data_IF_484581197913
#
_entry.id   IF_484581197913
#
_cell.length_a   1.000
_cell.length_b   1.000
_cell.length_c   1.000
_cell.angle_alpha   90.00
_cell.angle_beta   90.00
_cell.angle_gamma   90.00
#
_symmetry.space_group_name_H-M   'P 1'
#
loop_
_entity.id
_entity.type
_entity.pdbx_description
1 polymer ?
#
# COMPACT_ATOMS: atom_id res chain seq x y z
N UNK A 1 -9.58 8.59 19.82
CA UNK A 1 -11.11 9.04 19.08
C UNK A 1 -12.05 9.07 20.37
N UNK A 2 -12.73 9.97 20.74
CA UNK A 2 -13.91 9.76 21.50
C UNK A 2 -15.25 8.69 20.91
N UNK A 3 -15.65 7.79 21.93
CA UNK A 3 -16.76 7.26 21.52
C UNK A 3 -18.19 8.02 20.47
N UNK A 4 -17.75 8.86 21.05
CA UNK A 4 -19.17 10.00 20.55
C UNK A 4 -19.31 9.95 19.31
N UNK A 5 -17.89 10.15 18.44
CA UNK A 5 -17.44 10.16 17.16
C UNK A 5 -18.22 9.18 16.04
N UNK A 6 -17.98 7.73 16.95
CA UNK A 6 -18.67 6.03 15.93
C UNK A 6 -19.77 6.41 15.93
N UNK A 7 -20.90 6.73 16.73
CA UNK A 7 -22.32 6.35 17.02
C UNK A 7 -22.78 7.23 15.98
N UNK A 8 -22.37 8.92 15.84
CA UNK A 8 -22.81 9.41 14.96
C UNK A 8 -22.65 9.23 13.30
N UNK A 9 -20.94 8.92 13.61
CA UNK A 9 -20.70 8.38 11.94
C UNK A 9 -22.07 6.82 11.34
N UNK A 10 -22.06 6.24 12.33
CA UNK A 10 -23.06 4.73 12.30
C UNK A 10 -24.09 5.64 11.76
N UNK A 11 -24.62 6.43 12.20
CA UNK A 11 -26.06 6.75 12.24
C UNK A 11 -26.35 7.48 10.88
N UNK A 12 -24.98 8.32 10.44
CA UNK A 12 -25.10 9.59 9.22
C UNK A 12 -24.69 8.05 8.05
N UNK A 13 -24.10 7.11 8.01
CA UNK A 13 -24.07 5.80 7.08
C UNK A 13 -25.31 5.33 7.00
N UNK A 14 -26.82 5.27 7.72
CA UNK A 14 -27.46 4.70 7.75
C UNK A 14 -28.60 5.75 7.43
N UNK A 15 -28.62 7.50 7.34
CA UNK A 15 -29.00 8.29 6.86
C UNK A 15 -28.75 7.99 5.02
N UNK A 16 -27.31 7.55 4.84
CA UNK A 16 -27.14 8.00 3.45
C UNK A 16 -27.95 6.49 2.98
N UNK A 17 -28.00 5.32 3.46
CA UNK A 17 -28.72 4.33 2.73
C UNK A 17 -29.92 4.57 2.77
N UNK A 18 -30.73 4.90 3.62
CA UNK A 18 -32.01 5.13 3.70
C UNK A 18 -33.09 6.20 3.59
N UNK A 19 -32.19 7.41 3.57
CA UNK A 19 -32.52 8.75 3.15
C UNK A 19 -33.69 8.86 1.58
N UNK A 20 -34.71 9.38 1.76
CA UNK A 20 -35.26 10.27 2.71
C UNK A 20 -35.81 9.87 4.32
N UNK A 21 -36.66 8.83 4.01
CA UNK A 21 -37.68 8.33 4.88
C UNK A 21 -36.84 7.36 5.97
N UNK A 22 -36.69 7.85 7.16
CA UNK A 22 -36.02 7.16 8.34
C UNK A 22 -36.83 6.81 9.29
N UNK A 23 -36.52 5.33 10.01
CA UNK A 23 -37.67 5.29 11.48
C UNK A 23 -36.30 5.21 12.26
N UNK A 24 -36.01 6.31 12.61
CA UNK A 24 -35.27 6.10 13.95
C UNK A 24 -35.06 5.09 14.98
N UNK A 25 -36.26 3.88 15.41
CA UNK A 25 -36.45 2.92 15.66
C UNK A 25 -35.61 1.80 15.07
N UNK A 26 -35.50 1.82 13.34
CA UNK A 26 -34.90 0.49 12.98
C UNK A 26 -33.31 1.21 13.06
N UNK A 27 -32.92 2.13 13.01
CA UNK A 27 -31.26 2.73 13.49
C UNK A 27 -31.42 2.64 14.59
N UNK A 28 -32.09 2.52 15.83
CA UNK A 28 -31.57 2.14 17.17
C UNK A 28 -31.64 0.68 17.28
N UNK A 29 -32.61 -0.08 16.29
CA UNK A 29 -32.41 -1.39 16.52
C UNK A 29 -31.26 -2.46 16.13
N UNK A 30 -30.46 -1.94 14.65
CA UNK A 30 -29.69 -2.20 13.99
C UNK A 30 -27.80 -1.48 14.86
N UNK A 31 -28.08 -0.75 15.57
CA UNK A 31 -26.75 0.14 16.59
C UNK A 31 -26.91 -0.47 17.61
N UNK A 32 -27.73 -1.26 18.33
CA UNK A 32 -28.09 -1.79 19.55
C UNK A 32 -28.27 -0.89 20.54
N UNK A 33 -28.68 0.34 20.64
CA UNK A 33 -28.76 1.52 21.22
C UNK A 33 -29.99 2.06 21.68
N UNK A 34 -30.37 3.00 22.14
CA UNK A 34 -32.03 3.17 22.31
C UNK A 34 -32.33 4.34 21.36
N UNK A 35 -33.71 4.49 20.98
CA UNK A 35 -34.25 4.93 20.24
C UNK A 35 -33.96 6.81 20.71
N UNK A 36 -33.92 7.26 22.35
CA UNK A 36 -33.51 8.35 22.54
C UNK A 36 -32.51 8.58 22.53
N UNK A 37 -31.10 7.99 22.35
CA UNK A 37 -29.77 8.17 21.81
C UNK A 37 -29.51 8.08 20.70
N UNK A 38 -30.05 7.31 19.41
CA UNK A 38 -30.69 7.77 18.00
C UNK A 38 -31.18 9.22 18.10
N UNK A 39 -32.28 9.47 18.57
CA UNK A 39 -32.63 11.35 18.42
C UNK A 39 -31.68 12.23 19.00
N UNK A 40 -30.97 11.86 19.86
CA UNK A 40 -29.64 13.08 20.49
C UNK A 40 -28.68 12.86 18.93
N UNK A 41 -28.24 11.79 18.64
CA UNK A 41 -26.93 11.76 17.72
C UNK A 41 -27.76 12.48 16.30
N UNK A 42 -29.04 12.38 16.24
CA UNK A 42 -29.87 13.04 15.14
C UNK A 42 -29.75 14.10 14.96
N UNK A 43 -30.03 15.08 16.30
CA UNK A 43 -29.98 16.44 16.55
C UNK A 43 -28.67 17.08 17.06
N UNK A 44 -27.95 16.57 17.38
CA UNK A 44 -26.18 16.84 17.17
C UNK A 44 -25.87 17.15 15.34
N UNK A 45 -26.82 16.08 15.01
CA UNK A 45 -25.90 15.76 13.67
C UNK A 45 -26.68 16.92 12.55
N UNK A 46 -27.60 17.15 13.04
CA UNK A 46 -28.55 18.09 12.26
C UNK A 46 -27.69 19.72 12.78
N UNK A 47 -27.54 20.03 14.08
CA UNK A 47 -26.90 20.92 14.72
C UNK A 47 -25.55 21.27 14.06
N UNK A 48 -24.99 20.64 13.40
CA UNK A 48 -23.56 20.83 12.95
C UNK A 48 -23.73 20.49 11.23
N UNK A 49 -24.93 21.05 10.71
CA UNK A 49 -25.29 20.51 9.54
C UNK A 49 -24.95 19.45 8.46
N UNK A 50 -24.74 18.72 9.20
CA UNK A 50 -24.24 16.79 8.44
C UNK A 50 -25.83 16.35 7.61
N UNK A 51 -26.66 16.56 8.21
CA UNK A 51 -28.07 16.25 7.66
C UNK A 51 -29.14 17.08 7.85
N UNK A 52 -30.07 17.27 7.30
CA UNK A 52 -31.36 18.03 6.94
C UNK A 52 -32.57 17.45 7.80
N UNK A 53 -33.05 18.06 8.59
CA UNK A 53 -34.56 17.09 8.71
C UNK A 53 -35.73 18.14 7.70
N UNK A 54 -36.87 17.40 7.22
CA UNK A 54 -37.58 17.99 6.31
C UNK A 54 -39.02 17.81 6.81
N UNK A 55 -39.08 17.16 8.01
CA UNK A 55 -40.23 16.73 8.84
C UNK A 55 -40.73 15.54 8.64
N UNK A 56 -41.59 14.84 9.43
CA UNK A 56 -42.47 13.43 9.31
C UNK A 56 -41.41 12.34 9.09
N UNK A 57 -40.09 12.37 9.85
CA UNK A 57 -38.95 11.78 9.72
C UNK A 57 -38.50 11.62 8.24
N UNK A 58 -38.47 12.61 7.47
CA UNK A 58 -37.31 12.66 6.24
C UNK A 58 -36.32 12.93 7.25
N UNK A 59 -34.88 12.49 6.80
CA UNK A 59 -33.71 12.84 6.73
C UNK A 59 -33.06 13.06 5.63
N UNK A 60 -32.42 14.12 5.11
CA UNK A 60 -30.97 14.13 4.02
C UNK A 60 -29.79 14.50 4.01
N UNK A 61 -28.87 13.76 4.24
CA UNK A 61 -27.69 14.16 4.09
C UNK A 61 -27.27 15.64 3.31
N UNK A 62 -26.60 16.51 3.85
CA UNK A 62 -25.93 17.59 3.38
C UNK A 62 -24.24 17.65 2.39
N UNK A 63 -24.32 18.53 2.03
CA UNK A 63 -23.31 17.78 1.03
C UNK A 63 -21.93 18.41 2.01
N UNK A 64 -21.77 18.75 3.44
CA UNK A 64 -20.70 18.60 4.28
C UNK A 64 -20.62 17.59 5.33
N UNK A 65 -22.30 17.15 5.37
CA UNK A 65 -22.31 15.52 6.02
C UNK A 65 -21.61 14.74 5.13
N UNK A 66 -21.54 14.60 4.11
CA UNK A 66 -20.92 14.01 2.53
C UNK A 66 -19.29 13.57 2.85
N UNK A 67 -19.08 14.93 2.76
CA UNK A 67 -17.58 15.58 3.00
C UNK A 67 -17.12 14.84 4.18
N UNK A 68 -17.48 15.13 5.53
CA UNK A 68 -17.64 14.51 7.03
C UNK A 68 -17.38 13.30 6.86
N UNK A 69 -18.36 12.45 6.19
CA UNK A 69 -18.50 10.74 5.96
C UNK A 69 -17.42 10.68 5.38
N UNK A 70 -16.52 10.82 4.52
CA UNK A 70 -15.65 10.65 3.84
C UNK A 70 -14.16 10.61 4.52
N UNK A 71 -14.20 11.87 5.14
CA UNK A 71 -13.22 12.53 6.32
C UNK A 71 -13.16 10.48 7.31
N UNK A 72 -14.20 10.85 7.59
CA UNK A 72 -14.23 9.29 8.83
C UNK A 72 -13.76 8.15 8.55
N UNK A 73 -14.22 8.12 7.05
CA UNK A 73 -14.11 6.66 6.47
C UNK A 73 -12.32 6.73 6.53
N UNK A 74 -11.73 7.69 5.94
CA UNK A 74 -10.77 7.60 6.06
C UNK A 74 -9.50 7.67 7.08
N UNK A 75 -9.90 8.91 8.20
CA UNK A 75 -9.66 8.30 9.64
C UNK A 75 -9.49 7.67 10.18
N UNK A 76 -10.51 6.59 10.10
CA UNK A 76 -11.26 5.07 10.83
C UNK A 76 -10.18 4.55 9.90
N UNK A 77 -10.10 4.34 8.51
CA UNK A 77 -8.92 3.40 7.72
C UNK A 77 -7.44 3.37 8.41
N UNK A 78 -7.09 4.46 8.93
CA UNK A 78 -5.97 5.06 9.34
C UNK A 78 -5.75 4.83 10.88
N UNK A 79 -6.92 4.60 11.42
CA UNK A 79 -7.00 4.03 13.07
C UNK A 79 -6.90 2.78 13.06
N UNK A 80 -7.24 2.22 12.00
CA UNK A 80 -7.53 0.32 12.00
C UNK A 80 -6.17 -0.07 11.80
N UNK A 81 -5.53 0.46 10.87
CA UNK A 81 -4.21 -0.22 10.63
C UNK A 81 -3.25 0.49 11.57
N UNK A 82 -3.45 1.84 12.63
CA UNK A 82 -2.22 1.84 13.78
C UNK A 82 -2.68 0.73 14.75
N UNK A 83 -3.99 0.45 14.45
CA UNK A 83 -4.65 -0.81 15.82
C UNK A 83 -3.99 -1.54 15.28
N UNK A 84 -3.87 -2.05 13.97
CA UNK A 84 -3.44 -3.40 13.71
C UNK A 84 -1.78 -3.53 13.78
N UNK A 85 -0.98 -2.37 13.91
CA UNK A 85 0.16 -2.59 13.92
C UNK A 85 0.51 -2.77 15.50
N UNK A 86 -0.62 -1.88 16.48
CA UNK A 86 -0.28 -2.44 17.48
C UNK A 86 -0.60 -3.60 18.20
N UNK A 87 -1.88 -4.65 17.62
CA UNK A 87 -2.29 -5.59 18.14
C UNK A 87 -1.09 -6.72 17.85
N UNK A 88 -0.24 -6.77 17.39
CA UNK A 88 0.75 -7.60 17.04
C UNK A 88 1.48 -8.05 17.99
N UNK A 89 1.24 -7.32 19.48
CA UNK A 89 1.83 -7.43 20.62
C UNK A 89 1.80 -8.67 21.52
N UNK A 90 0.91 -9.74 20.87
CA UNK A 90 0.05 -10.89 21.82
C UNK A 90 0.94 -11.92 20.87
N UNK A 91 1.81 -11.69 20.10
CA UNK A 91 2.63 -12.70 19.03
C UNK A 91 4.48 -12.32 19.76
N UNK A 92 4.58 -12.74 20.63
CA UNK A 92 5.77 -11.84 21.28
C UNK A 92 7.29 -12.66 20.54
N UNK A 93 6.94 -13.49 19.15
CA UNK A 93 7.87 -14.40 18.69
C UNK A 93 7.44 -13.43 17.29
N UNK A 94 8.46 -13.32 16.67
CA UNK A 94 8.53 -12.53 15.37
C UNK A 94 9.65 -13.91 14.69
N UNK A 95 9.41 -13.78 13.46
CA UNK A 95 10.37 -14.62 12.35
C UNK A 95 10.94 -13.58 11.69
N UNK A 96 12.44 -13.83 11.31
CA UNK A 96 13.33 -13.29 10.82
C UNK A 96 14.37 -14.20 10.13
N UNK A 97 14.96 -13.92 9.69
CA UNK A 97 16.10 -14.27 8.47
C UNK A 97 17.20 -14.32 9.18
N UNK A 98 18.37 -15.09 9.97
CA UNK A 98 19.32 -15.46 10.53
C UNK A 98 20.66 -14.98 9.06
N UNK A 99 21.67 -13.64 9.21
CA UNK A 99 22.53 -13.91 8.53
C UNK A 99 23.55 -14.42 8.56
N UNK A 100 23.62 -14.95 9.98
CA UNK A 100 24.92 -15.83 10.28
C UNK A 100 24.15 -16.70 11.63
N UNK A 101 25.29 -17.40 11.96
CA UNK A 101 24.52 -18.21 12.95
C UNK A 101 24.24 -17.73 14.01
N UNK A 102 23.11 -18.16 14.54
CA UNK A 102 22.29 -17.54 15.33
C UNK A 102 21.89 -18.24 17.05
N UNK A 103 22.47 -18.01 18.19
CA UNK A 103 21.74 -19.24 19.06
C UNK A 103 20.62 -18.44 20.21
N UNK A 104 19.98 -19.69 20.69
CA UNK A 104 19.08 -18.68 21.45
C UNK A 104 19.90 -18.11 22.56
N UNK A 105 18.86 -17.43 23.45
CA UNK A 105 19.45 -16.04 24.29
C UNK A 105 20.35 -14.86 23.32
N UNK A 106 20.73 -15.04 22.53
CA UNK A 106 21.83 -13.85 21.76
C UNK A 106 21.16 -12.86 21.80
N UNK A 107 21.27 -11.37 21.82
CA UNK A 107 21.17 -10.33 21.03
C UNK A 107 21.45 -9.95 20.10
N UNK A 108 20.54 -9.33 19.12
CA UNK A 108 20.57 -9.26 17.59
C UNK A 108 20.06 -7.97 17.55
N UNK A 109 20.90 -7.18 16.81
CA UNK A 109 20.41 -6.09 15.58
C UNK A 109 19.31 -6.91 14.49
N UNK A 110 18.16 -5.87 14.68
CA UNK A 110 16.76 -6.44 13.66
C UNK A 110 17.16 -4.96 12.63
N UNK A 111 16.83 -5.79 11.31
CA UNK A 111 16.79 -5.08 10.06
C UNK A 111 16.15 -5.22 9.39
N UNK A 112 15.62 -4.24 7.90
CA UNK A 112 14.62 -4.63 7.02
C UNK A 112 15.80 -5.06 5.57
N UNK A 113 15.90 -6.17 4.79
CA UNK A 113 16.38 -6.35 3.98
C UNK A 113 15.73 -7.35 2.77
N UNK A 114 15.32 -6.54 1.55
CA UNK A 114 14.38 -7.06 0.77
C UNK A 114 12.97 -7.69 1.35
N UNK A 115 12.54 -6.15 1.63
CA UNK A 115 11.61 -6.64 2.62
C UNK A 115 10.83 -7.68 3.54
N UNK A 116 11.46 -8.10 4.04
CA UNK A 116 11.48 -9.35 5.09
C UNK A 116 12.80 -8.57 5.98
N UNK A 117 12.73 -9.37 7.52
CA UNK A 117 13.27 -8.93 8.72
C UNK A 117 14.46 -10.11 8.76
N UNK A 118 15.50 -9.39 8.69
CA UNK A 118 16.76 -9.86 9.16
C UNK A 118 17.74 -9.97 10.59
N UNK A 119 17.98 -10.76 11.16
CA UNK A 119 19.05 -10.48 12.31
C UNK A 119 20.71 -10.96 12.04
N UNK A 120 21.26 -10.39 12.59
CA UNK A 120 22.31 -10.44 12.83
C UNK A 120 23.58 -9.72 14.68
N UNK A 121 24.74 -10.20 14.79
CA UNK A 121 25.30 -9.86 15.63
C UNK A 121 25.78 -8.39 15.68
N UNK A 122 25.98 -8.38 14.43
CA UNK A 122 27.39 -7.71 14.02
C UNK A 122 26.60 -6.31 13.49
N UNK A 123 25.71 -6.17 13.13
CA UNK A 123 25.00 -4.85 13.04
C UNK A 123 24.64 -3.69 13.67
N UNK A 124 24.86 -2.58 13.81
CA UNK A 124 24.52 -1.79 14.69
C UNK A 124 23.19 -1.20 13.83
N UNK A 125 22.00 -1.53 14.63
CA UNK A 125 20.47 -0.75 14.14
C UNK A 125 19.91 -0.81 15.60
N UNK A 126 19.26 0.32 14.97
CA UNK A 126 18.38 0.84 15.65
C UNK A 126 17.23 0.30 16.71
N UNK A 127 17.43 -0.73 16.14
CA UNK A 127 16.23 -1.89 16.53
C UNK A 127 17.11 -3.39 16.79
N UNK A 128 16.76 -3.65 18.32
CA UNK A 128 17.24 -4.88 18.58
C UNK A 128 16.15 -6.20 19.45
N UNK A 129 16.99 -6.99 19.16
CA UNK A 129 15.71 -8.64 19.59
C UNK A 129 16.44 -8.95 20.85
N UNK A 130 16.23 -9.80 21.56
CA UNK A 130 16.38 -11.48 21.64
C UNK A 130 16.13 -12.56 21.21
N UNK A 131 16.86 -13.99 20.79
CA UNK A 131 16.58 -14.99 20.23
C UNK A 131 16.41 -15.55 20.75
N UNK A 132 14.66 -16.17 20.74
CA UNK A 132 13.89 -17.25 21.29
C UNK A 132 14.23 -18.47 20.63
N UNK A 133 13.95 -18.85 19.62
CA UNK A 133 15.29 -19.69 18.66
C UNK A 133 15.72 -19.61 17.51
N UNK A 134 16.97 -20.23 17.87
CA UNK A 134 17.92 -19.97 16.50
C UNK A 134 18.35 -21.07 15.20
N UNK A 135 19.76 -20.38 14.61
CA UNK A 135 19.32 -21.25 13.74
C UNK A 135 20.70 -21.13 12.52
N UNK A 136 20.94 -21.46 11.44
CA UNK A 136 22.16 -21.06 10.85
C UNK A 136 21.96 -19.98 9.94
N UNK A 137 22.83 -19.39 9.09
CA UNK A 137 22.42 -18.56 8.24
C UNK A 137 21.64 -18.87 6.95
N UNK A 138 20.33 -18.10 6.98
CA UNK A 138 19.70 -18.57 6.00
C UNK A 138 18.37 -19.22 6.84
N UNK A 139 18.66 -19.32 7.73
CA UNK A 139 17.22 -20.27 8.70
C UNK A 139 16.42 -18.97 8.79
N UNK A 140 15.10 -19.29 9.49
CA UNK A 140 14.35 -18.89 9.85
C UNK A 140 14.05 -18.92 11.01
N UNK A 141 14.77 -17.56 11.94
CA UNK A 141 14.63 -17.66 13.46
C UNK A 141 13.44 -16.97 14.20
N UNK A 142 13.55 -17.12 15.89
CA UNK A 142 12.30 -16.62 16.17
C UNK A 142 13.13 -15.56 17.36
N UNK A 143 12.50 -14.26 16.96
CA UNK A 143 13.27 -13.49 17.81
C UNK A 143 12.00 -12.19 18.98
N UNK A 144 12.04 -12.12 19.92
CA UNK A 144 11.30 -11.53 20.56
C UNK A 144 11.93 -10.45 21.61
N UNK A 145 11.38 -9.63 22.34
CA UNK A 145 11.51 -8.28 23.29
C UNK A 145 11.98 -7.45 22.09
N UNK A 146 11.55 -6.63 21.13
CA UNK A 146 11.63 -6.10 20.03
C UNK A 146 12.16 -4.60 20.27
N UNK A 147 13.28 -4.15 20.73
CA UNK A 147 13.59 -2.87 21.48
C UNK A 147 13.90 -1.95 20.04
N UNK A 148 13.18 -0.45 19.98
CA UNK A 148 13.83 0.74 19.17
C UNK A 148 13.15 0.16 17.59
N UNK A 149 13.20 1.21 16.70
CA UNK A 149 12.47 1.19 15.25
C UNK A 149 13.25 0.65 14.65
N UNK A 150 12.32 -0.53 13.41
CA UNK A 150 13.68 -0.92 12.43
C UNK A 150 13.52 0.00 11.63
N UNK A 151 14.41 1.06 11.14
CA UNK A 151 14.30 1.60 9.84
C UNK A 151 14.18 0.42 8.69
N UNK A 152 13.14 1.22 7.70
CA UNK A 152 12.65 0.81 6.30
C UNK A 152 12.97 2.47 5.65
N UNK A 153 13.88 1.93 4.65
CA UNK A 153 13.69 2.97 3.80
C UNK A 153 12.77 2.73 2.63
N UNK A 154 12.38 4.00 2.05
CA UNK A 154 11.39 3.53 0.50
C UNK A 154 12.20 3.48 -0.38
N UNK A 155 12.27 2.21 -1.33
CA UNK A 155 12.53 2.01 -2.13
C UNK A 155 12.37 2.54 -3.30
N UNK A 156 12.92 2.56 -4.53
CA UNK A 156 13.11 3.38 -5.67
C UNK A 156 12.11 2.78 -6.71
N UNK A 157 11.42 3.08 -7.63
CA UNK A 157 10.76 2.39 -8.76
C UNK A 157 11.71 2.62 -10.12
N UNK A 158 11.81 2.15 -11.25
CA UNK A 158 13.05 2.53 -12.35
C UNK A 158 11.24 1.71 -13.47
N UNK A 159 10.41 2.73 -14.15
CA UNK A 159 9.56 2.26 -14.86
C UNK A 159 10.07 2.25 -16.83
N UNK A 160 10.28 0.75 -16.97
CA UNK A 160 10.78 0.30 -18.38
C UNK A 160 9.24 0.78 -19.11
N UNK A 161 9.30 1.64 -19.57
CA UNK A 161 8.22 2.49 -20.70
C UNK A 161 8.70 1.24 -22.20
N UNK A 162 7.63 -0.18 -22.59
CA UNK A 162 8.22 -0.61 -23.31
C UNK A 162 6.64 -0.65 -24.13
N UNK A 163 7.18 -0.36 -25.84
CA UNK A 163 6.17 -0.16 -26.76
C UNK A 163 4.68 -1.09 -26.87
N UNK A 164 3.14 -0.15 -27.28
CA UNK A 164 2.33 -1.41 -27.43
C UNK A 164 2.57 -2.27 -28.55
N UNK A 165 1.74 -3.31 -28.50
CA UNK A 165 1.36 -3.91 -29.80
C UNK A 165 1.21 -3.37 -31.13
N UNK A 166 0.47 -2.32 -31.00
CA UNK A 166 0.17 -1.22 -32.31
C UNK A 166 1.80 -0.56 -32.75
N UNK A 167 2.92 -0.62 -31.73
CA UNK A 167 4.34 -0.08 -32.15
C UNK A 167 4.88 -0.93 -32.83
N UNK A 168 4.01 -2.30 -32.59
CA UNK A 168 5.47 -3.68 -32.88
C UNK A 168 5.66 -4.00 -31.80
N UNK A 169 4.89 -3.99 -30.16
CA UNK A 169 5.12 -4.58 -29.11
C UNK A 169 6.40 -5.07 -28.79
N UNK A 170 6.26 -6.63 -28.44
CA UNK A 170 7.43 -7.08 -27.65
C UNK A 170 8.57 -7.14 -29.08
N UNK A 171 8.71 -7.14 -30.08
CA UNK A 171 9.46 -7.41 -31.01
C UNK A 171 10.26 -5.75 -31.56
N UNK A 172 9.57 -4.52 -31.18
CA UNK A 172 10.34 -3.55 -31.05
C UNK A 172 11.05 -2.71 -29.50
N UNK A 173 11.16 -3.81 -28.98
CA UNK A 173 11.85 -3.58 -27.05
C UNK A 173 13.33 -3.61 -28.07
N UNK A 174 13.83 -2.35 -27.16
CA UNK A 174 15.68 -2.49 -27.00
C UNK A 174 15.85 -3.22 -25.75
N UNK A 175 16.07 -4.71 -25.54
CA UNK A 175 16.08 -6.00 -25.02
C UNK A 175 17.19 -5.13 -24.29
N UNK A 176 18.50 -4.79 -24.80
CA UNK A 176 19.76 -4.14 -23.58
C UNK A 176 19.75 -3.88 -22.96
N UNK A 177 18.72 -2.57 -23.42
CA UNK A 177 18.33 -1.61 -22.51
C UNK A 177 17.87 -2.25 -20.81
N UNK A 178 16.81 -3.21 -20.93
CA UNK A 178 16.19 -4.26 -19.95
C UNK A 178 16.97 -5.00 -19.56
N UNK A 179 17.94 -5.68 -20.14
CA UNK A 179 18.95 -6.58 -19.76
C UNK A 179 19.90 -5.56 -18.91
N UNK A 180 20.47 -4.20 -19.14
CA UNK A 180 21.32 -3.70 -18.17
C UNK A 180 20.67 -2.99 -16.87
N UNK A 181 19.49 -2.79 -17.02
CA UNK A 181 18.97 -2.20 -15.98
C UNK A 181 18.39 -3.78 -15.42
N UNK A 182 18.23 -4.78 -15.51
CA UNK A 182 18.38 -5.77 -14.68
C UNK A 182 19.21 -6.08 -14.19
N UNK A 183 20.63 -6.41 -14.13
CA UNK A 183 21.82 -6.67 -13.34
C UNK A 183 22.62 -5.24 -13.34
N UNK A 184 22.16 -4.02 -13.74
CA UNK A 184 22.68 -2.93 -12.36
C UNK A 184 21.84 -3.35 -11.35
N UNK A 185 20.62 -3.90 -10.79
CA UNK A 185 19.27 -4.01 -9.76
C UNK A 185 19.10 -5.36 -9.79
N UNK A 186 20.14 -6.52 -9.92
CA UNK A 186 19.85 -7.86 -9.65
C UNK A 186 18.80 -7.89 -8.09
N UNK A 187 18.62 -7.07 -7.52
CA UNK A 187 18.29 -7.83 -5.96
C UNK A 187 16.27 -6.57 -6.26
N UNK A 188 16.33 -6.45 -7.53
CA UNK A 188 14.76 -5.35 -7.39
C UNK A 188 13.84 -6.44 -7.54
N UNK A 189 12.51 -6.01 -6.90
CA UNK A 189 11.70 -6.61 -7.37
C UNK A 189 11.03 -6.24 -8.77
N UNK A 190 10.67 -7.88 -9.50
CA UNK A 190 10.20 -7.03 -11.10
C UNK A 190 9.19 -7.41 -11.01
N UNK A 191 8.15 -5.83 -11.37
CA UNK A 191 6.67 -5.88 -11.89
C UNK A 191 6.28 -6.00 -13.63
N UNK A 192 5.43 -6.54 -14.11
CA UNK A 192 5.24 -6.52 -15.19
C UNK A 192 3.52 -6.50 -15.06
N UNK A 193 3.36 -5.68 -15.99
CA UNK A 193 1.98 -6.00 -16.50
C UNK A 193 0.92 -5.74 -18.29
N UNK A 194 0.10 -6.39 -18.42
CA UNK A 194 -0.24 -6.93 -19.81
C UNK A 194 0.61 -7.63 -20.68
N UNK A 195 -0.14 -7.72 -21.80
CA UNK A 195 0.52 -9.07 -22.80
C UNK A 195 1.66 -9.24 -22.88
N UNK A 196 1.94 -7.65 -23.54
CA UNK A 196 3.50 -7.08 -24.27
C UNK A 196 4.40 -7.62 -23.21
N UNK A 197 4.07 -6.80 -21.78
CA UNK A 197 4.88 -7.16 -20.81
C UNK A 197 5.44 -8.55 -20.34
N UNK A 198 4.12 -9.21 -20.34
CA UNK A 198 4.44 -10.84 -20.10
C UNK A 198 5.45 -11.58 -20.99
N UNK A 199 5.06 -11.34 -22.40
CA UNK A 199 5.79 -11.73 -23.74
C UNK A 199 7.69 -11.43 -23.47
N UNK A 200 7.77 -10.00 -22.63
CA UNK A 200 8.89 -9.80 -23.02
C UNK A 200 9.95 -10.70 -21.35
N UNK A 201 9.12 -10.47 -20.41
CA UNK A 201 9.67 -11.65 -19.51
C UNK A 201 9.53 -12.94 -19.49
N UNK A 202 8.63 -13.28 -20.20
CA UNK A 202 9.16 -14.93 -20.56
C UNK A 202 10.24 -14.83 -21.75
N UNK A 203 10.53 -14.20 -22.86
CA UNK A 203 11.94 -14.37 -23.98
C UNK A 203 13.04 -13.81 -22.52
N UNK A 204 12.78 -13.27 -21.58
CA UNK A 204 14.14 -13.07 -21.00
C UNK A 204 14.00 -14.05 -19.61
N UNK A 205 12.97 -14.85 -19.64
CA UNK A 205 13.01 -16.21 -18.60
C UNK A 205 13.24 -15.70 -17.24
N UNK A 206 12.74 -14.15 -17.21
CA UNK A 206 12.27 -13.77 -15.83
C UNK A 206 10.87 -14.25 -15.47
N UNK A 207 11.09 -14.66 -14.02
CA UNK A 207 9.77 -14.76 -13.32
C UNK A 207 9.43 -13.27 -12.60
N UNK A 208 8.36 -12.60 -13.03
CA UNK A 208 7.60 -11.63 -12.26
C UNK A 208 7.12 -11.79 -10.68
N UNK A 209 7.75 -11.01 -9.91
CA UNK A 209 7.37 -11.15 -8.33
C UNK A 209 6.02 -10.52 -8.28
N UNK A 210 5.63 -9.64 -9.52
CA UNK A 210 4.61 -8.54 -9.25
C UNK A 210 3.73 -9.03 -10.47
N UNK A 211 2.28 -9.47 -10.75
CA UNK A 211 1.30 -9.75 -12.01
C UNK A 211 0.15 -9.18 -11.79
N UNK A 212 -0.18 -8.83 -10.77
CA UNK A 212 -1.64 -8.56 -10.49
C UNK A 212 -1.61 -7.33 -9.40
N UNK A 213 -2.66 -6.65 -9.16
CA UNK A 213 -2.41 -5.44 -8.45
C UNK A 213 -1.35 -4.34 -8.49
N UNK A 214 -0.65 -4.02 -9.62
CA UNK A 214 0.67 -3.95 -10.12
C UNK A 214 1.03 -2.54 -9.23
N UNK A 215 -0.15 -1.61 -9.24
CA UNK A 215 0.04 -0.61 -8.90
C UNK A 215 0.23 -0.51 -7.30
N UNK A 216 -0.56 -1.20 -6.77
CA UNK A 216 -0.71 -1.46 -5.50
C UNK A 216 0.50 -2.49 -4.62
N UNK A 217 1.00 -3.00 -5.33
CA UNK A 217 2.20 -4.48 -5.73
C UNK A 217 3.53 -3.13 -5.28
N UNK A 218 3.47 -2.51 -6.33
CA UNK A 218 4.82 -1.99 -6.65
C UNK A 218 4.61 -0.73 -5.38
N UNK A 219 4.02 -0.61 -4.95
CA UNK A 219 4.35 0.60 -3.54
C UNK A 219 3.63 0.00 -2.49
N UNK A 220 3.66 -1.55 -2.23
CA UNK A 220 3.93 -2.21 -0.83
C UNK A 220 5.41 -2.56 -1.08
N UNK A 221 6.03 -3.27 -2.16
CA UNK A 221 7.32 -3.72 -2.64
C UNK A 221 8.36 -2.30 -1.98
N UNK A 222 7.94 -1.19 -2.19
CA UNK A 222 8.98 -0.16 -2.10
C UNK A 222 8.81 0.41 -0.04
N UNK A 223 7.37 0.42 0.12
CA UNK A 223 6.75 0.85 1.58
C UNK A 223 7.83 -0.21 2.53
N UNK A 224 8.11 -1.51 1.79
CA UNK A 224 9.13 -2.63 2.90
C UNK A 224 10.67 -2.37 2.29
N UNK A 225 11.09 -1.22 1.44
CA UNK A 225 12.32 -0.90 1.33
C UNK A 225 12.77 -1.90 -0.05
N UNK A 226 11.56 -2.46 -0.74
CA UNK A 226 12.69 -2.95 -1.81
C UNK A 226 12.44 -1.82 -3.01
N UNK A 227 13.30 -1.95 -4.35
CA UNK A 227 13.77 -1.42 -5.34
C UNK A 227 12.76 -2.16 -6.02
N UNK A 228 11.87 -1.85 -7.32
CA UNK A 228 11.36 -2.14 -8.12
C UNK A 228 11.64 -1.66 -9.53
N UNK A 229 11.70 -2.45 -10.44
CA UNK A 229 12.24 -2.50 -11.91
C UNK A 229 10.17 -2.90 -12.58
N UNK A 230 9.81 -1.69 -13.07
CA UNK A 230 8.02 -2.23 -13.83
C UNK A 230 8.66 -1.89 -14.84
N UNK A 231 8.41 -3.56 -15.81
CA UNK A 231 8.20 -3.40 -17.36
C UNK A 231 6.96 -3.38 -17.78
N UNK A 232 6.01 -2.09 -18.55
CA UNK A 232 4.69 -1.79 -18.69
C UNK A 232 4.87 -1.11 -20.03
N UNK A 233 3.60 -1.83 -20.57
CA UNK A 233 3.24 -0.63 -21.40
C UNK A 233 2.97 0.67 -21.36
N UNK A 234 3.06 1.87 -22.17
CA UNK A 234 3.27 3.34 -22.13
C UNK A 234 1.50 3.78 -21.27
N UNK A 235 0.50 3.27 -21.99
CA UNK A 235 -0.70 3.99 -21.15
C UNK A 235 -0.93 3.45 -19.86
N UNK A 236 -0.56 2.15 -19.13
CA UNK A 236 -0.44 1.12 -18.24
C UNK A 236 0.90 2.14 -16.87
N UNK A 237 1.72 2.35 -17.59
CA UNK A 237 2.86 2.99 -17.30
C UNK A 237 2.57 5.03 -16.68
N UNK A 238 1.41 5.67 -17.30
CA UNK A 238 1.42 6.59 -16.79
C UNK A 238 0.38 6.79 -15.50
N UNK A 239 -0.77 5.05 -15.30
CA UNK A 239 -1.48 4.81 -14.25
C UNK A 239 -0.88 4.45 -12.89
N UNK A 240 0.17 3.92 -13.16
CA UNK A 240 1.47 3.34 -11.93
C UNK A 240 2.22 4.19 -11.84
N UNK A 241 2.73 5.69 -12.76
CA UNK A 241 3.30 6.50 -12.24
C UNK A 241 2.44 7.73 -11.17
N UNK A 242 1.14 8.04 -11.50
CA UNK A 242 0.47 8.40 -10.37
C UNK A 242 0.17 8.08 -9.59
N UNK A 243 0.12 6.85 -8.99
CA UNK A 243 -0.25 6.28 -7.91
C UNK A 243 1.61 6.07 -7.03
N UNK A 244 2.71 5.84 -7.63
CA UNK A 244 3.79 6.05 -7.15
C UNK A 244 4.16 7.44 -6.42
N UNK A 245 3.89 8.78 -7.24
CA UNK A 245 3.54 9.68 -6.87
C UNK A 245 2.92 10.38 -5.67
N UNK A 246 1.51 9.64 -5.95
CA UNK A 246 0.74 9.90 -4.80
C UNK A 246 1.26 9.36 -3.53
N UNK A 247 2.14 8.19 -3.45
CA UNK A 247 2.50 7.56 -2.37
C UNK A 247 4.23 8.31 -1.87
N UNK A 248 4.18 9.39 -2.49
CA UNK A 248 5.66 9.73 -2.21
C UNK A 248 6.65 8.75 -2.75
N UNK A 249 6.95 8.24 -3.28
CA UNK A 249 7.73 6.98 -3.91
C UNK A 249 8.73 7.56 -4.75
N UNK A 250 9.73 7.75 -5.10
CA UNK A 250 10.84 8.62 -6.46
C UNK A 250 10.71 7.44 -6.96
N UNK A 251 10.77 7.77 -8.42
CA UNK A 251 11.04 6.58 -9.50
C UNK A 251 11.94 7.34 -10.72
N UNK A 252 12.26 6.72 -11.53
CA UNK A 252 13.31 6.80 -13.03
C UNK A 252 12.00 6.14 -14.17
N UNK A 253 12.08 7.44 -15.18
CA UNK A 253 11.34 6.48 -16.13
C UNK A 253 12.37 6.65 -17.46
N UNK A 254 12.52 4.94 -17.78
CA UNK A 254 13.70 4.55 -19.12
C UNK A 254 12.53 4.39 -20.00
N UNK A 255 13.03 5.08 -21.10
CA UNK A 255 11.83 4.28 -23.13
C UNK A 255 12.84 2.93 -23.05
N UNK A 256 11.85 1.54 -23.31
CA UNK A 256 12.62 0.65 -23.83
C UNK A 256 12.21 0.19 -25.14
N UNK A 257 11.79 0.88 -25.60
CA UNK A 257 11.42 1.39 -27.31
C UNK A 257 12.45 1.24 -28.06
N UNK A 258 13.05 0.39 -29.17
CA UNK A 258 14.57 1.04 -30.12
C UNK A 258 13.83 2.05 -31.01
N UNK A 259 15.00 2.78 -30.35
CA UNK A 259 15.01 4.03 -31.32
C UNK A 259 14.62 4.04 -32.92
N UNK A 260 14.00 4.60 -33.72
CA UNK A 260 13.78 4.79 -35.04
C UNK A 260 14.66 5.93 -35.57
N UNK A 261 15.01 6.32 -37.04
CA UNK A 261 16.11 7.39 -36.57
C UNK A 261 14.73 8.44 -36.98
N UNK A 262 13.23 8.56 -36.49
CA UNK A 262 12.49 9.29 -37.50
C UNK A 262 12.58 10.19 -36.20
N UNK A 263 12.87 10.26 -34.73
CA UNK A 263 12.99 11.39 -33.57
C UNK A 263 14.13 12.37 -33.60
N UNK A 264 14.56 12.80 -34.60
CA UNK A 264 15.91 13.36 -35.01
C UNK A 264 15.69 14.97 -35.24
N UNK A 265 13.83 15.09 -34.97
CA UNK A 265 13.91 16.53 -35.87
C UNK A 265 13.36 17.40 -34.76
N UNK A 266 14.03 18.49 -34.17
CA UNK A 266 13.49 19.46 -33.16
C UNK A 266 12.90 20.32 -33.88
N UNK A 267 11.67 20.39 -34.12
CA UNK A 267 11.19 21.33 -35.06
C UNK A 267 10.46 22.02 -33.86
N UNK A 268 11.46 23.38 -33.75
CA UNK A 268 11.16 24.57 -33.42
C UNK A 268 10.05 24.66 -34.41
N UNK A 269 9.13 25.40 -33.59
CA UNK A 269 7.96 26.49 -33.90
C UNK A 269 7.12 26.36 -33.06
#
# INVERSE_FOLDING_TARGET
MKKRNITEFQILSEVVRRQPHIKQKEIADILGITVQGVSEHMRNLIKDEHIRNKGRGEYLITEKGMAFLKTWISDFKNYLNDVNQNLYRYKDVWPAIASENIAPGDTVGVYMKKGVIYVSKNIESDATAKVFLGGNSGDDVAIHEIHGHIEVHNGKVIVLKIPSEVMGGSRNVDYEIVRNTLEEHPDAVIATAGTVGTVIVNKLEIHPDIRFAVSEGIVSACNRGCDVIAIITGKMAEKIIKTIDKNKISYTLLNASKMTDSDENPMFL
#
